data_IF_372445562776
#
_entry.id   IF_372445562776
#
_cell.length_a   1.000
_cell.length_b   1.000
_cell.length_c   1.000
_cell.angle_alpha   90.00
_cell.angle_beta   90.00
_cell.angle_gamma   90.00
#
_symmetry.space_group_name_H-M   'P 1'
#
loop_
_entity.id
_entity.type
_entity.pdbx_description
1 polymer ?
#
# COMPACT_ATOMS: atom_id res chain seq x y z
N UNK A 1 9.62 -19.99 5.10
CA UNK A 1 10.39 -20.39 3.68
C UNK A 1 9.33 -20.90 2.48
N UNK A 2 8.42 -21.50 2.17
CA UNK A 2 7.23 -22.05 1.78
C UNK A 2 6.05 -21.00 1.77
N UNK A 3 6.00 -20.30 2.54
CA UNK A 3 5.19 -18.99 2.46
C UNK A 3 5.35 -18.14 2.11
N UNK A 4 6.34 -17.84 2.26
CA UNK A 4 6.81 -16.12 1.37
C UNK A 4 6.98 -16.77 -0.31
N UNK A 5 7.77 -18.04 -0.72
CA UNK A 5 7.47 -18.45 -1.71
C UNK A 5 6.23 -18.61 -2.81
N UNK A 6 4.96 -19.09 -1.91
CA UNK A 6 3.41 -19.13 -1.97
C UNK A 6 2.92 -17.57 -2.62
N UNK A 7 3.74 -16.27 -1.90
CA UNK A 7 3.04 -15.16 -1.68
C UNK A 7 3.68 -14.39 -2.66
N UNK A 8 4.82 -14.93 -3.25
CA UNK A 8 5.59 -14.43 -4.66
C UNK A 8 4.33 -15.18 -5.98
N UNK A 9 4.24 -16.13 -5.54
CA UNK A 9 3.88 -17.23 -6.33
C UNK A 9 2.15 -16.52 -7.12
N UNK A 10 1.56 -16.06 -5.75
CA UNK A 10 0.25 -15.42 -5.94
C UNK A 10 0.06 -14.44 -6.66
N UNK A 11 1.18 -13.63 -6.25
CA UNK A 11 1.80 -11.95 -6.57
C UNK A 11 1.79 -12.43 -8.18
N UNK A 12 2.21 -13.14 -8.68
CA UNK A 12 2.61 -13.48 -9.93
C UNK A 12 1.19 -14.27 -10.87
N UNK A 13 0.87 -14.55 -10.24
CA UNK A 13 -0.32 -15.25 -10.52
C UNK A 13 -2.03 -14.36 -10.68
N UNK A 14 -2.16 -13.27 -9.70
CA UNK A 14 -2.82 -12.39 -9.68
C UNK A 14 -2.41 -11.11 -10.60
N UNK A 15 -1.03 -10.84 -10.93
CA UNK A 15 -0.92 -10.00 -12.38
C UNK A 15 -1.28 -10.51 -13.16
N UNK A 16 -0.90 -12.19 -13.44
CA UNK A 16 -1.34 -12.42 -14.99
C UNK A 16 -2.79 -12.86 -14.95
N UNK A 17 -3.97 -12.68 -14.03
CA UNK A 17 -5.48 -12.09 -14.45
C UNK A 17 -5.72 -11.40 -14.81
N UNK A 18 -4.68 -10.08 -14.29
CA UNK A 18 -5.08 -8.72 -14.63
C UNK A 18 -4.56 -8.19 -16.15
N UNK A 19 -3.20 -8.67 -16.86
CA UNK A 19 -3.01 -8.03 -17.96
C UNK A 19 -1.68 -8.80 -18.58
N UNK A 20 -1.44 -10.16 -18.41
CA UNK A 20 -0.20 -10.62 -19.76
C UNK A 20 -1.12 -11.51 -20.39
N UNK A 21 -0.76 -11.53 -21.55
CA UNK A 21 -0.76 -12.45 -22.49
C UNK A 21 0.02 -13.77 -22.54
N UNK A 22 -0.60 -15.02 -22.70
CA UNK A 22 -0.15 -16.07 -22.27
C UNK A 22 2.05 -16.38 -22.89
N UNK A 23 1.66 -15.55 -23.73
CA UNK A 23 3.33 -15.68 -24.60
C UNK A 23 4.07 -15.10 -23.52
N UNK A 24 4.14 -14.00 -22.43
CA UNK A 24 4.58 -13.45 -21.23
C UNK A 24 4.93 -14.48 -20.13
N UNK A 25 3.58 -15.13 -20.21
CA UNK A 25 3.39 -16.54 -18.99
C UNK A 25 4.55 -17.75 -19.25
N UNK A 26 4.86 -18.10 -20.73
CA UNK A 26 5.88 -19.12 -20.40
C UNK A 26 7.28 -18.77 -20.38
N UNK A 27 7.50 -17.29 -21.01
CA UNK A 27 8.80 -16.62 -20.65
C UNK A 27 8.92 -16.40 -19.58
N UNK A 28 8.24 -16.22 -18.69
CA UNK A 28 8.35 -15.69 -17.19
C UNK A 28 8.26 -17.56 -16.23
N UNK A 29 7.86 -18.70 -16.82
CA UNK A 29 8.08 -19.83 -16.55
C UNK A 29 8.79 -20.45 -16.47
N UNK A 30 10.04 -19.90 -18.25
CA UNK A 30 11.49 -20.33 -18.46
C UNK A 30 12.48 -19.72 -17.50
N UNK A 31 12.28 -18.63 -17.42
CA UNK A 31 13.48 -17.90 -16.36
C UNK A 31 13.44 -17.24 -14.60
N UNK A 32 12.33 -18.19 -14.37
CA UNK A 32 11.83 -17.85 -12.62
C UNK A 32 12.95 -19.18 -11.98
N UNK A 33 14.28 -18.96 -12.14
CA UNK A 33 14.85 -19.58 -10.46
C UNK A 33 14.36 -18.27 -9.93
N UNK A 34 13.41 -18.02 -8.81
CA UNK A 34 13.49 -17.22 -7.93
C UNK A 34 13.48 -17.36 -6.60
N UNK A 35 14.64 -17.40 -6.55
CA UNK A 35 15.44 -16.99 -5.33
C UNK A 35 14.93 -16.07 -4.11
N UNK A 36 13.83 -16.15 -3.23
CA UNK A 36 13.79 -15.34 -2.55
C UNK A 36 14.42 -15.66 -0.95
N UNK A 37 14.95 -14.50 -0.67
CA UNK A 37 15.98 -14.24 0.89
C UNK A 37 14.97 -14.18 2.05
N UNK A 38 15.56 -14.34 3.17
CA UNK A 38 14.35 -14.02 4.55
C UNK A 38 14.04 -13.32 4.54
N UNK A 39 14.42 -11.79 3.83
CA UNK A 39 13.73 -10.32 3.64
C UNK A 39 12.92 -10.31 3.08
N UNK A 40 12.05 -11.57 2.35
CA UNK A 40 11.80 -11.22 1.07
C UNK A 40 12.07 -10.21 -0.06
N UNK A 41 13.54 -10.24 -0.63
CA UNK A 41 14.32 -9.65 -1.70
C UNK A 41 14.31 -10.91 -2.55
N UNK A 42 13.49 -10.34 -3.67
CA UNK A 42 13.34 -11.29 -5.02
C UNK A 42 15.26 -11.07 -5.61
N UNK A 43 15.53 -12.41 -5.97
CA UNK A 43 16.13 -12.31 -6.87
C UNK A 43 16.04 -13.09 -8.46
N UNK A 44 16.54 -12.10 -9.41
CA UNK A 44 16.61 -13.13 -10.72
C UNK A 44 17.58 -12.26 -11.39
N UNK A 45 18.15 -13.21 -12.46
CA UNK A 45 18.79 -12.77 -13.53
C UNK A 45 19.00 -11.40 -14.42
N UNK A 46 17.54 -11.56 -15.06
CA UNK A 46 16.79 -10.48 -15.68
C UNK A 46 16.48 -8.91 -14.74
N UNK A 47 17.28 -8.31 -14.79
CA UNK A 47 16.86 -6.84 -13.65
C UNK A 47 15.70 -6.22 -14.08
N UNK A 48 15.09 -6.23 -15.18
CA UNK A 48 13.52 -5.86 -16.01
C UNK A 48 12.45 -6.10 -14.96
N UNK A 49 12.80 -7.77 -15.32
CA UNK A 49 11.79 -8.14 -13.96
C UNK A 49 11.96 -8.33 -13.02
N UNK A 50 12.99 -8.61 -11.98
CA UNK A 50 13.43 -7.98 -10.90
C UNK A 50 12.83 -6.52 -10.61
N UNK A 51 13.19 -5.42 -11.49
CA UNK A 51 12.04 -4.01 -11.01
C UNK A 51 10.67 -4.31 -11.44
N UNK A 52 10.26 -5.28 -11.48
CA UNK A 52 8.90 -5.60 -12.02
C UNK A 52 8.30 -5.94 -11.00
N UNK A 53 8.63 -7.12 -10.41
CA UNK A 53 7.92 -7.69 -9.38
C UNK A 53 8.42 -6.87 -7.86
N UNK A 54 9.31 -6.45 -7.67
CA UNK A 54 9.90 -5.41 -6.46
C UNK A 54 8.53 -3.85 -7.19
N UNK A 55 8.37 -3.32 -8.42
CA UNK A 55 7.59 -2.77 -8.31
C UNK A 55 6.27 -3.41 -7.66
N UNK A 56 5.92 -3.94 -7.85
CA UNK A 56 4.21 -4.87 -7.45
C UNK A 56 4.39 -5.05 -6.11
N UNK A 57 5.76 -5.44 -5.74
CA UNK A 57 5.71 -5.71 -4.50
C UNK A 57 5.60 -4.67 -3.42
N UNK A 58 6.02 -3.41 -3.77
CA UNK A 58 5.91 -2.61 -3.04
C UNK A 58 4.83 -1.80 -3.27
N UNK A 59 4.09 -1.50 -4.18
CA UNK A 59 2.42 -1.10 -4.25
C UNK A 59 1.72 -2.19 -3.67
N UNK A 60 1.52 -3.44 -3.56
CA UNK A 60 1.28 -4.10 -2.56
C UNK A 60 1.34 -3.62 -1.17
N UNK A 61 2.33 -3.81 -0.40
CA UNK A 61 3.51 -3.16 1.26
C UNK A 61 2.64 -1.74 1.45
N UNK A 62 2.42 -1.01 0.19
CA UNK A 62 2.00 0.35 0.69
C UNK A 62 0.93 0.77 0.54
N UNK A 63 -0.22 -0.28 -0.34
CA UNK A 63 -1.54 0.29 -0.96
C UNK A 63 -2.62 -0.39 -0.70
N UNK A 64 -2.02 -1.46 -0.56
CA UNK A 64 -2.78 -2.90 0.07
C UNK A 64 -3.41 -2.63 1.18
N UNK A 65 -2.76 -2.21 2.47
CA UNK A 65 -3.42 -2.14 3.68
C UNK A 65 -4.29 -0.86 3.64
N UNK A 66 -4.28 0.01 2.95
CA UNK A 66 -5.08 1.51 3.24
C UNK A 66 -6.57 1.03 1.83
N UNK A 67 -5.92 0.10 0.92
CA UNK A 67 -7.47 -0.30 0.24
C UNK A 67 -8.48 -0.91 0.81
N UNK A 68 -7.74 -2.14 1.63
CA UNK A 68 -8.60 -2.90 2.32
C UNK A 68 -9.53 -2.14 3.36
N UNK A 69 -8.65 -1.41 3.69
CA UNK A 69 -10.11 -0.17 4.81
C UNK A 69 -10.77 0.56 4.12
N UNK A 70 -10.17 1.08 3.23
CA UNK A 70 -11.22 1.68 2.21
C UNK A 70 -12.44 0.92 1.38
N UNK A 71 -12.38 -0.25 1.63
CA UNK A 71 -13.13 -1.08 0.73
C UNK A 71 -14.07 -1.68 1.59
N UNK A 72 -13.39 -2.09 2.83
CA UNK A 72 -14.48 -2.10 4.14
C UNK A 72 -15.21 -1.05 4.47
N UNK A 73 -14.86 -0.04 4.64
CA UNK A 73 -15.77 1.53 4.92
C UNK A 73 -17.00 1.36 3.55
N UNK A 74 -16.16 1.34 2.34
CA UNK A 74 -17.33 1.35 0.74
C UNK A 74 -18.20 0.08 1.20
N UNK A 75 -17.90 -1.24 1.55
CA UNK A 75 -19.02 -2.52 1.54
C UNK A 75 -20.09 -2.68 2.90
N UNK A 76 -19.49 -1.70 4.00
CA UNK A 76 -20.20 -1.46 5.03
C UNK A 76 -21.47 -0.46 5.07
N UNK A 77 -20.53 0.69 4.15
CA UNK A 77 -22.00 1.69 3.54
C UNK A 77 -23.21 1.21 2.91
N UNK A 78 -22.41 0.16 1.87
CA UNK A 78 -23.72 0.20 0.27
C UNK A 78 -24.96 -1.21 1.71
N UNK A 79 -24.04 -1.66 2.35
CA UNK A 79 -24.93 -2.95 3.32
C UNK A 79 -25.69 -2.17 4.56
N UNK A 80 -25.07 -0.77 4.42
CA UNK A 80 -25.71 -0.18 6.30
C UNK A 80 -27.28 0.60 4.81
N UNK A 81 -27.20 1.19 3.85
CA UNK A 81 -27.54 2.05 2.89
C UNK A 81 -29.10 1.34 2.45
N UNK A 82 -28.55 0.06 1.75
CA UNK A 82 -29.57 -1.42 1.43
C UNK A 82 -30.34 -1.69 2.56
N UNK A 83 -29.85 -2.34 3.59
CA UNK A 83 -30.53 -2.17 5.23
C UNK A 83 -31.48 -1.10 4.96
N UNK A 84 -31.18 0.29 5.49
CA UNK A 84 -32.26 1.37 5.47
C UNK A 84 -33.24 1.68 4.48
N UNK A 85 -32.83 1.41 3.38
CA UNK A 85 -33.24 2.33 2.26
C UNK A 85 -34.18 1.33 1.15
N UNK A 86 -33.82 -0.17 1.44
CA UNK A 86 -34.18 -0.81 0.55
C UNK A 86 -32.96 -1.37 -0.48
N UNK A 87 -33.21 -2.51 -1.58
CA UNK A 87 -32.16 -2.65 -2.58
C UNK A 87 -31.83 -1.67 -3.56
N UNK A 88 -30.93 -1.52 -4.46
CA UNK A 88 -30.49 -0.69 -5.42
C UNK A 88 -31.03 -1.95 -6.87
N UNK A 89 -31.02 -0.88 -7.85
CA UNK A 89 -31.40 -1.04 -8.97
C UNK A 89 -30.18 -1.58 -9.72
N UNK A 90 -29.34 -1.38 -9.54
CA UNK A 90 -28.20 -2.07 -10.07
C UNK A 90 -26.57 -1.55 -9.79
N UNK A 91 -25.33 -1.86 -9.97
CA UNK A 91 -24.29 -1.75 -9.11
C UNK A 91 -23.59 0.09 -9.37
N UNK A 92 -24.05 0.72 -10.61
CA UNK A 92 -23.21 2.05 -10.60
C UNK A 92 -24.78 2.74 -9.83
N UNK A 93 -25.80 2.38 -9.96
CA UNK A 93 -26.82 3.33 -8.89
C UNK A 93 -26.32 3.27 -7.60
N UNK A 94 -25.83 2.15 -7.18
CA UNK A 94 -25.38 1.50 -5.46
C UNK A 94 -24.29 3.11 -5.34
N UNK A 95 -22.77 2.71 -6.14
CA UNK A 95 -21.80 3.51 -6.18
C UNK A 95 -22.76 4.94 -6.33
N UNK A 96 -23.37 5.46 -6.69
CA UNK A 96 -23.70 7.08 -7.00
C UNK A 96 -23.90 7.16 -6.23
N UNK A 97 -25.36 6.78 -5.40
CA UNK A 97 -26.02 7.08 -4.33
C UNK A 97 -25.25 7.35 -2.61
N UNK A 98 -24.63 6.51 -2.54
CA UNK A 98 -23.51 6.31 -1.16
C UNK A 98 -22.02 7.29 -1.62
N UNK A 99 -22.00 7.60 -2.79
CA UNK A 99 -20.64 8.50 -3.43
C UNK A 99 -19.92 9.64 -2.34
N UNK A 100 -21.06 10.48 -1.93
CA UNK A 100 -21.06 11.94 -1.55
C UNK A 100 -20.53 11.07 0.01
N UNK A 101 -21.16 10.56 1.06
CA UNK A 101 -20.79 10.17 2.16
C UNK A 101 -20.08 9.19 2.23
N UNK A 102 -19.24 8.33 1.10
CA UNK A 102 -17.98 7.87 1.27
C UNK A 102 -16.99 8.68 0.77
N UNK A 103 -17.10 9.76 0.22
CA UNK A 103 -16.06 10.77 -0.27
C UNK A 103 -15.89 11.21 1.61
N UNK A 104 -16.93 11.97 2.12
CA UNK A 104 -16.30 12.17 3.87
C UNK A 104 -15.47 10.98 4.33
N UNK A 105 -16.29 9.94 4.55
CA UNK A 105 -15.52 9.06 5.31
C UNK A 105 -14.22 8.61 4.40
N UNK A 106 -13.90 8.74 3.46
CA UNK A 106 -12.25 8.58 2.91
C UNK A 106 -11.33 9.33 3.36
N UNK A 107 -12.18 10.74 2.94
CA UNK A 107 -10.99 11.37 3.52
C UNK A 107 -11.08 11.36 4.98
N UNK A 108 -11.58 11.17 5.77
CA UNK A 108 -11.35 11.38 7.70
C UNK A 108 -10.78 10.24 7.78
N UNK A 109 -10.44 9.18 6.83
CA UNK A 109 -10.00 7.89 6.95
C UNK A 109 -8.86 8.10 6.60
N UNK A 110 -8.09 8.90 5.63
CA UNK A 110 -7.01 9.12 4.99
C UNK A 110 -6.74 10.23 5.90
N UNK A 111 -6.82 11.41 6.51
CA UNK A 111 -6.48 12.19 7.31
C UNK A 111 -6.09 11.22 8.63
N UNK A 112 -6.78 10.68 9.72
CA UNK A 112 -6.46 9.60 10.44
C UNK A 112 -5.27 8.87 10.75
N UNK A 113 -5.05 8.37 9.35
CA UNK A 113 -3.77 7.41 8.71
C UNK A 113 -2.79 8.70 8.59
N UNK A 114 -2.65 9.48 7.96
CA UNK A 114 -1.52 10.59 7.68
C UNK A 114 -0.73 10.79 8.57
N UNK A 115 -2.08 11.10 10.01
CA UNK A 115 -1.87 11.34 11.30
C UNK A 115 -1.27 10.29 11.94
N UNK A 116 -1.61 8.97 11.69
CA UNK A 116 -1.09 7.90 12.81
C UNK A 116 0.59 7.66 12.01
N UNK A 117 0.62 8.26 10.43
CA UNK A 117 1.68 7.69 9.75
C UNK A 117 2.97 8.63 10.50
N UNK A 118 2.62 10.00 10.69
CA UNK A 118 3.08 10.92 10.83
C UNK A 118 4.00 10.35 12.63
N UNK A 119 2.94 10.37 13.66
CA UNK A 119 3.48 9.77 14.67
C UNK A 119 4.29 8.53 14.90
N UNK A 120 4.08 7.35 14.14
CA UNK A 120 5.01 5.84 13.42
C UNK A 120 6.36 6.78 13.17
N UNK A 121 6.57 7.36 12.51
CA UNK A 121 7.79 8.07 11.58
C UNK A 121 8.28 9.01 12.71
N UNK A 122 7.66 9.91 13.73
CA UNK A 122 8.60 10.48 14.87
C UNK A 122 9.08 9.72 16.04
N UNK A 123 7.94 8.70 16.32
CA UNK A 123 8.72 7.58 17.00
C UNK A 123 10.31 6.82 16.51
N UNK A 124 10.13 6.12 14.92
CA UNK A 124 11.12 5.51 14.57
C UNK A 124 12.27 6.33 14.58
N UNK A 125 12.37 7.82 13.85
CA UNK A 125 13.26 8.79 14.28
C UNK A 125 13.94 8.99 15.52
N UNK A 126 13.34 8.71 16.68
CA UNK A 126 13.84 9.02 17.83
C UNK A 126 14.55 7.41 18.63
N UNK A 127 13.84 6.45 17.86
CA UNK A 127 14.73 4.84 17.46
C UNK A 127 15.80 4.80 16.93
N UNK A 128 15.68 5.41 15.86
CA UNK A 128 17.18 5.58 14.81
C UNK A 128 18.51 6.82 15.53
N UNK A 129 17.70 7.71 16.29
CA UNK A 129 18.68 8.75 16.85
C UNK A 129 19.52 7.84 18.23
N UNK A 130 18.33 6.84 18.52
CA UNK A 130 19.32 6.21 20.14
C UNK A 130 20.31 5.21 19.92
N UNK A 131 19.60 4.66 18.66
CA UNK A 131 20.55 3.73 17.87
C UNK A 131 22.16 3.84 17.68
N UNK A 132 21.95 5.09 17.20
CA UNK A 132 22.88 6.11 16.82
C UNK A 132 23.49 6.26 17.44
N UNK A 133 23.62 6.94 18.72
CA UNK A 133 24.51 7.37 19.99
C UNK A 133 24.72 6.38 21.07
N UNK A 134 23.99 4.84 20.63
CA UNK A 134 24.46 3.78 21.15
C UNK A 134 25.83 3.01 20.46
N UNK A 135 25.68 3.25 19.39
CA UNK A 135 26.93 2.77 18.42
C UNK A 135 28.09 3.76 18.73
N UNK A 136 27.70 4.87 18.68
CA UNK A 136 28.56 6.10 19.27
C UNK A 136 29.77 5.60 20.44
N UNK A 137 28.61 5.33 21.46
CA UNK A 137 29.58 5.32 22.49
C UNK A 137 30.13 3.98 22.89
N UNK A 138 29.92 3.07 22.20
CA UNK A 138 30.78 1.39 21.61
C UNK A 138 32.47 1.70 21.22
N UNK A 139 32.21 2.66 20.17
CA UNK A 139 33.78 2.38 19.62
C UNK A 139 35.20 3.07 20.49
N UNK A 140 34.75 3.73 21.56
CA UNK A 140 36.03 3.85 22.72
C UNK A 140 36.72 3.22 22.66
N UNK A 141 36.41 1.65 22.51
CA UNK A 141 37.58 0.40 22.56
C UNK A 141 38.34 0.49 21.39
N UNK A 142 39.25 0.58 21.22
CA UNK A 142 40.27 0.45 20.16
C UNK A 142 40.64 -1.19 19.31
N UNK A 143 40.27 -0.75 18.28
CA UNK A 143 40.59 -1.58 17.08
C UNK A 143 40.44 -0.98 15.95
N UNK A 144 41.48 -0.52 14.66
CA UNK A 144 41.22 0.73 13.80
C UNK A 144 41.00 -0.54 12.48
N UNK A 145 40.61 -1.64 12.43
CA UNK A 145 39.98 -2.08 11.66
C UNK A 145 37.90 -2.07 11.42
N UNK A 146 37.55 -1.48 12.68
CA UNK A 146 36.06 -1.11 12.48
C UNK A 146 35.73 0.31 12.22
N UNK A 147 36.53 1.03 12.30
CA UNK A 147 36.44 2.18 11.90
C UNK A 147 35.61 2.54 10.87
N UNK A 148 35.74 1.78 9.91
CA UNK A 148 34.57 1.97 8.26
C UNK A 148 33.68 1.53 7.84
N UNK A 149 33.10 0.70 9.02
CA UNK A 149 31.72 -0.17 9.29
C UNK A 149 31.01 0.70 9.95
N UNK A 150 31.63 1.00 11.28
CA UNK A 150 30.82 2.22 11.92
C UNK A 150 30.42 3.78 11.05
N UNK A 151 31.30 3.94 10.31
CA UNK A 151 30.95 5.25 9.48
C UNK A 151 30.06 5.00 7.96
N UNK A 152 29.69 3.80 8.09
CA UNK A 152 28.70 3.43 6.86
C UNK A 152 27.71 3.40 7.77
N UNK A 153 27.44 2.60 8.74
CA UNK A 153 26.47 2.60 9.77
C UNK A 153 25.57 3.98 10.29
N UNK A 154 26.31 4.69 10.48
CA UNK A 154 26.24 6.02 10.74
C UNK A 154 25.54 7.07 10.02
N UNK A 155 26.16 6.72 8.43
CA UNK A 155 25.45 7.44 7.15
C UNK A 155 24.49 6.56 7.01
N UNK A 156 23.70 5.30 7.22
CA UNK A 156 22.81 4.98 6.96
C UNK A 156 21.80 5.22 8.20
N UNK A 157 22.36 5.66 8.94
CA UNK A 157 20.96 5.95 10.12
C UNK A 157 21.01 7.55 10.14
N UNK A 158 21.54 8.32 9.50
CA UNK A 158 21.17 10.10 9.04
C UNK A 158 20.60 9.91 7.75
N UNK A 159 20.63 9.12 7.17
CA UNK A 159 19.71 9.16 5.26
C UNK A 159 18.61 8.86 5.91
N UNK A 160 18.23 7.42 6.48
CA UNK A 160 17.04 7.04 6.70
C UNK A 160 16.30 8.16 8.10
N UNK A 161 16.78 8.97 8.55
CA UNK A 161 16.03 9.85 9.29
C UNK A 161 15.94 10.97 8.78
N UNK A 162 16.99 11.62 7.68
CA UNK A 162 16.61 12.18 6.93
C UNK A 162 14.86 12.27 5.64
N UNK A 163 15.01 11.16 5.07
CA UNK A 163 14.40 10.18 4.48
C UNK A 163 12.68 10.01 5.19
N UNK A 164 12.49 10.09 6.56
CA UNK A 164 11.66 10.25 7.36
C UNK A 164 11.19 11.62 7.56
N UNK A 165 12.50 12.57 8.41
CA UNK A 165 11.62 13.96 7.95
C UNK A 165 11.47 14.49 7.18
N UNK A 166 12.04 14.44 6.23
CA UNK A 166 11.12 14.90 4.77
C UNK A 166 10.01 13.95 4.33
N UNK A 167 9.43 12.83 4.35
CA UNK A 167 8.09 12.35 4.22
C UNK A 167 7.20 13.08 5.64
N UNK A 168 8.15 13.32 6.72
CA UNK A 168 7.17 13.90 7.73
C UNK A 168 6.40 15.53 7.02
N UNK A 169 7.61 16.37 6.30
CA UNK A 169 7.22 17.53 6.21
C UNK A 169 5.95 17.55 4.93
N UNK A 170 6.37 17.02 4.05
CA UNK A 170 4.86 16.31 2.86
C UNK A 170 3.60 16.33 4.13
N UNK A 171 3.92 15.54 4.45
CA UNK A 171 2.56 14.71 5.63
C UNK A 171 1.63 16.16 6.04
N UNK A 172 2.86 16.67 6.97
CA UNK A 172 2.35 18.01 7.64
C UNK A 172 1.55 19.28 6.64
N UNK A 173 2.24 19.37 5.45
CA UNK A 173 1.59 20.01 4.67
C UNK A 173 0.30 19.65 4.09
N UNK A 174 0.54 18.30 3.87
CA UNK A 174 -0.95 17.91 3.57
C UNK A 174 -2.18 17.94 4.11
N UNK A 175 -1.78 17.82 5.90
CA UNK A 175 -2.51 18.31 6.91
C UNK A 175 -3.13 19.45 6.95
N UNK A 176 -2.16 20.66 6.71
CA UNK A 176 -2.30 22.10 6.62
C UNK A 176 -3.14 22.13 5.85
N UNK A 177 -3.23 21.86 4.16
CA UNK A 177 -3.86 22.46 3.04
C UNK A 177 -4.68 20.88 2.74
N UNK A 178 -5.05 20.00 3.26
CA UNK A 178 -5.62 19.03 2.37
C UNK A 178 -6.45 18.74 1.26
N UNK A 179 -7.21 20.03 0.90
CA UNK A 179 -7.43 20.48 -0.42
C UNK A 179 -6.91 20.33 -1.54
N UNK A 180 -5.84 21.40 -1.00
CA UNK A 180 -4.97 21.63 -2.05
C UNK A 180 -4.01 19.95 -2.50
N UNK A 181 -3.61 19.17 -2.00
CA UNK A 181 -2.82 18.29 -1.96
C UNK A 181 -3.60 16.41 -1.99
N UNK A 182 -4.87 16.79 -1.77
CA UNK A 182 -5.48 15.46 -1.87
C UNK A 182 -5.42 14.66 -3.40
N UNK A 183 -5.71 15.69 -4.11
CA UNK A 183 -5.91 14.78 -5.66
C UNK A 183 -4.35 14.71 -5.86
N UNK A 184 -3.31 15.14 -5.67
CA UNK A 184 -1.97 14.66 -5.66
C UNK A 184 -1.40 13.75 -5.35
N UNK A 185 -2.05 13.02 -4.10
CA UNK A 185 -1.59 11.96 -3.09
C UNK A 185 -2.30 10.48 -4.09
N UNK A 186 -0.97 10.47 -4.74
CA UNK A 186 -1.06 8.88 -5.66
C UNK A 186 -1.16 7.55 -5.22
N UNK A 187 -0.73 7.84 -3.28
CA UNK A 187 -0.60 7.00 -2.06
C UNK A 187 -1.57 6.23 -1.37
N UNK A 188 -2.57 7.24 -1.61
CA UNK A 188 -4.31 7.37 -1.39
C UNK A 188 -5.08 6.40 -2.17
N UNK A 189 -5.98 5.04 -1.87
CA UNK A 189 -6.53 4.94 -2.84
C UNK A 189 -8.14 5.42 -2.90
N UNK A 190 -8.71 5.45 -4.15
CA UNK A 190 -9.86 6.22 -4.42
C UNK A 190 -9.70 7.87 -4.57
N UNK A 191 -8.52 8.44 -4.75
CA UNK A 191 -8.39 9.67 -4.34
C UNK A 191 -7.81 9.73 -6.04
N UNK A 192 -9.18 9.75 -7.20
CA UNK A 192 -8.97 10.00 -8.48
C UNK A 192 -10.63 10.70 -8.93
N UNK A 193 -10.24 11.10 -9.98
CA UNK A 193 -12.01 11.69 -10.73
C UNK A 193 -12.66 10.35 -10.93
N UNK A 194 -12.25 9.38 -11.26
CA UNK A 194 -13.00 8.16 -11.76
C UNK A 194 -12.96 7.29 -10.63
N UNK A 195 -13.27 7.51 -9.45
CA UNK A 195 -13.06 6.68 -8.35
C UNK A 195 -14.80 5.87 -8.12
N UNK A 196 -15.65 6.60 -8.51
CA UNK A 196 -17.15 5.86 -9.19
C UNK A 196 -16.96 4.77 -9.80
N UNK A 197 -16.07 4.54 -11.21
CA UNK A 197 -15.99 3.22 -11.75
C UNK A 197 -15.21 2.86 -11.03
N UNK A 198 -14.26 2.83 -10.37
CA UNK A 198 -13.21 2.08 -9.53
C UNK A 198 -14.29 1.09 -8.84
N UNK A 199 -14.50 2.08 -7.89
CA UNK A 199 -15.73 1.09 -6.93
C UNK A 199 -16.88 0.32 -7.57
N UNK A 200 -17.37 0.53 -8.40
CA UNK A 200 -18.52 -0.11 -9.27
C UNK A 200 -17.73 -1.47 -9.90
N UNK A 201 -16.13 -1.42 -10.68
CA UNK A 201 -15.73 -2.42 -10.47
C UNK A 201 -15.05 -3.28 -9.36
N UNK A 202 -14.90 -2.96 -8.20
CA UNK A 202 -14.56 -3.73 -7.08
C UNK A 202 -15.90 -4.03 -6.83
N UNK A 203 -16.90 -3.68 -6.87
CA UNK A 203 -18.53 -4.25 -6.26
C UNK A 203 -18.81 -5.43 -7.32
N UNK A 204 -18.59 -5.19 -8.42
CA UNK A 204 -18.81 -6.38 -9.85
C UNK A 204 -18.07 -7.68 -9.17
N UNK A 205 -17.15 -7.08 -8.63
CA UNK A 205 -16.52 -8.84 -8.40
C UNK A 205 -16.84 -9.19 -7.12
N UNK A 206 -17.41 -8.23 -6.35
CA UNK A 206 -18.30 -9.39 -5.18
C UNK A 206 -19.86 -10.16 -5.36
N UNK A 207 -20.40 -11.22 -6.12
CA UNK A 207 -21.02 -11.22 -6.16
C UNK A 207 -21.98 -11.81 -5.15
N UNK A 208 -21.51 -12.06 -4.22
CA UNK A 208 -22.29 -12.66 -2.96
C UNK A 208 -22.67 -11.09 -2.35
N UNK A 209 -22.12 -9.83 -2.50
CA UNK A 209 -22.71 -8.78 -1.69
C UNK A 209 -23.52 -8.31 -2.68
N UNK A 210 -23.48 -8.22 -3.92
CA UNK A 210 -24.55 -8.14 -4.93
C UNK A 210 -25.52 -8.61 -4.68
N UNK A 211 -25.82 -9.72 -4.85
CA UNK A 211 -27.22 -10.97 -4.81
C UNK A 211 -27.61 -9.87 -3.32
N UNK A 212 -27.16 -9.78 -2.40
CA UNK A 212 -27.94 -9.21 -1.01
C UNK A 212 -28.27 -7.75 -0.98
N UNK A 213 -27.73 -6.87 -2.20
CA UNK A 213 -28.03 -5.33 -2.11
C UNK A 213 -28.84 -4.93 -3.44
N UNK A 214 -28.78 -5.80 -4.77
CA UNK A 214 -29.69 -4.96 -5.47
C UNK A 214 -30.97 -6.16 -5.77
N UNK A 215 -31.47 -5.08 -6.11
CA UNK A 215 -32.93 -6.39 -6.81
C UNK A 215 -32.82 -7.18 -7.71
N UNK A 216 -33.11 -8.07 -7.48
CA UNK A 216 -33.33 -9.44 -8.44
C UNK A 216 -34.34 -9.04 -9.61
N UNK A 217 -34.23 -8.43 -11.29
CA UNK A 217 -34.60 -8.39 -11.89
C UNK A 217 -35.54 -9.76 -12.08
N UNK A 218 -36.81 -9.98 -11.71
CA UNK A 218 -37.74 -10.52 -12.23
C UNK A 218 -38.35 -11.04 -13.58
#
# INVERSE_FOLDING_TARGET
MLGQINTVIEGIRDYRQQQINEKYSEILNKYIELVVDEGGRVYTYNPSLKRRINGILNIRKRYAPLLHKKLEIFYSELTGYAQKNGRFKNASQAVQLILPTLQIKFREFDLQWVQSRLETNKQKILDLTEARKNNENKDTCEDDDFGVSFKIQDRTYLNQIRELQNENKKWEQFLQHPERYFPQQKQLPFNTAYCDEVLVNHLRRRPDLLKEIIQVQL
#
